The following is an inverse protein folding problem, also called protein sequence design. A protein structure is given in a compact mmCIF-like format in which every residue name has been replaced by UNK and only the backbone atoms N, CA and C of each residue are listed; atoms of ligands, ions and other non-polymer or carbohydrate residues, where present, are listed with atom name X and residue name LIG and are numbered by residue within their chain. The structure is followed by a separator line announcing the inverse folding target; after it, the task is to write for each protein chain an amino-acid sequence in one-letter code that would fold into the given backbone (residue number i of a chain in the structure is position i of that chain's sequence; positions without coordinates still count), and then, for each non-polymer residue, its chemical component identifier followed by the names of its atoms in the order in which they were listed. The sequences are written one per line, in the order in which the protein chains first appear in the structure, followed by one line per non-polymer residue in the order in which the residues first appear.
data_IF_512930433721
#
_entry.id   IF_512930433721
#
_cell.length_a   1.000
_cell.length_b   1.000
_cell.length_c   1.000
_cell.angle_alpha   90.00
_cell.angle_beta   90.00
_cell.angle_gamma   90.00
#
_symmetry.space_group_name_H-M   'P 1'
#
loop_
_entity.id
_entity.type
_entity.pdbx_description
1 polymer ?
#
# COMPACT_ATOMS: atom_id res chain seq x y z
N UNK A 1 -6.09 4.99 -13.21
CA UNK A 1 -6.51 5.35 -12.38
C UNK A 1 -6.98 6.86 -12.85
N UNK A 2 -8.23 7.20 -13.15
CA UNK A 2 -8.23 8.81 -12.77
C UNK A 2 -8.16 9.39 -11.29
N UNK A 3 -8.08 10.77 -11.52
CA UNK A 3 -7.75 11.09 -10.23
C UNK A 3 -9.07 12.31 -9.90
N UNK A 4 -9.83 12.00 -9.04
CA UNK A 4 -11.13 12.79 -8.29
C UNK A 4 -10.50 14.32 -7.67
N UNK A 5 -11.06 15.33 -7.93
CA UNK A 5 -11.04 16.78 -7.35
C UNK A 5 -12.54 16.79 -6.79
N UNK A 6 -12.25 17.81 -5.53
CA UNK A 6 -13.52 18.27 -4.60
C UNK A 6 -13.76 19.44 -5.21
N UNK A 7 -14.91 19.75 -4.41
CA UNK A 7 -15.51 21.01 -4.40
C UNK A 7 -14.89 20.96 -3.03
N UNK A 8 -13.97 22.62 -3.13
CA UNK A 8 -13.12 23.31 -1.93
C UNK A 8 -14.41 23.72 -0.95
N UNK A 9 -15.03 22.72 -0.01
CA UNK A 9 -16.08 23.29 0.72
C UNK A 9 -15.50 23.99 1.92
N UNK A 10 -14.36 23.22 2.27
CA UNK A 10 -13.52 23.41 3.71
C UNK A 10 -11.97 23.70 3.09
N UNK A 11 -11.06 24.06 3.54
CA UNK A 11 -9.67 24.79 3.13
C UNK A 11 -8.65 23.42 3.23
N UNK A 12 -8.72 22.50 3.45
CA UNK A 12 -8.30 21.36 3.27
C UNK A 12 -8.79 20.51 1.97
N UNK A 13 -10.11 20.55 1.75
CA UNK A 13 -10.65 20.36 0.39
C UNK A 13 -10.04 20.34 -0.37
N UNK A 14 -9.58 22.05 -0.40
CA UNK A 14 -9.14 22.62 -1.72
C UNK A 14 -7.66 22.03 -2.70
N UNK A 15 -7.19 21.45 -1.95
CA UNK A 15 -5.87 20.57 -2.23
C UNK A 15 -5.69 19.57 -1.77
N UNK A 16 -6.62 18.54 -1.74
CA UNK A 16 -7.19 17.22 -1.55
C UNK A 16 -7.52 16.58 -2.91
N UNK A 17 -6.62 15.80 -3.41
CA UNK A 17 -6.95 14.73 -4.61
C UNK A 17 -6.95 13.70 -4.21
N UNK A 18 -8.11 12.61 -4.40
CA UNK A 18 -8.30 11.12 -4.59
C UNK A 18 -7.74 10.05 -5.44
N UNK A 19 -7.78 9.22 -5.74
CA UNK A 19 -8.10 8.07 -6.96
C UNK A 19 -9.24 7.49 -6.91
N UNK A 20 -10.22 7.46 -8.04
CA UNK A 20 -12.09 7.02 -8.42
C UNK A 20 -11.52 5.52 -7.72
N UNK A 21 -10.57 4.87 -8.05
CA UNK A 21 -11.05 3.66 -7.68
C UNK A 21 -11.91 2.29 -8.58
N UNK A 22 -12.18 3.17 -9.93
CA UNK A 22 -13.30 2.67 -11.07
C UNK A 22 -12.57 1.08 -11.36
N UNK A 23 -11.52 0.63 -11.50
CA UNK A 23 -10.79 -0.58 -11.78
C UNK A 23 -10.59 -1.39 -10.34
N UNK A 24 -10.95 -0.81 -8.99
CA UNK A 24 -11.14 -1.94 -8.43
C UNK A 24 -12.25 -2.63 -8.08
N UNK A 25 -12.42 -4.49 -8.55
CA UNK A 25 -13.77 -4.94 -8.85
C UNK A 25 -14.05 -5.69 -7.70
N UNK A 26 -13.57 -5.73 -6.43
CA UNK A 26 -13.73 -6.49 -4.94
C UNK A 26 -13.09 -5.87 -4.13
N UNK A 27 -13.90 -5.64 -3.06
CA UNK A 27 -13.34 -4.84 -2.10
C UNK A 27 -12.65 -5.68 -0.93
N UNK A 28 -12.85 -6.82 -0.47
CA UNK A 28 -12.45 -7.47 0.28
C UNK A 28 -11.57 -8.50 0.30
N UNK A 29 -10.48 -8.59 0.62
CA UNK A 29 -9.38 -9.71 0.36
C UNK A 29 -9.21 -11.15 -0.09
N UNK A 30 -8.95 -12.07 -0.50
CA UNK A 30 -8.94 -13.04 -0.29
C UNK A 30 -8.30 -13.44 1.23
N UNK A 31 -8.91 -14.52 2.10
CA UNK A 31 -8.47 -14.66 3.35
C UNK A 31 -7.12 -15.44 3.69
N UNK A 32 -6.94 -16.44 2.32
CA UNK A 32 -5.87 -17.06 2.88
C UNK A 32 -4.28 -16.49 2.05
N UNK A 33 -4.28 -15.45 1.83
CA UNK A 33 -3.50 -15.05 1.24
C UNK A 33 -3.11 -13.44 1.89
N UNK A 34 -3.59 -13.03 2.77
CA UNK A 34 -3.18 -11.68 3.82
C UNK A 34 -3.16 -12.37 5.14
N UNK A 35 -1.52 -12.00 5.15
CA UNK A 35 -0.66 -11.97 6.80
C UNK A 35 -1.09 -10.23 7.89
N UNK A 36 -0.94 -10.61 9.08
CA UNK A 36 -0.86 -9.63 9.92
C UNK A 36 0.43 -8.87 9.74
N UNK A 37 0.30 -7.65 9.24
CA UNK A 37 1.60 -6.86 9.44
C UNK A 37 1.90 -6.18 11.01
N UNK A 38 2.91 -6.91 11.39
CA UNK A 38 3.56 -6.00 12.68
C UNK A 38 4.02 -5.01 12.02
N UNK A 39 3.58 -3.72 13.01
CA UNK A 39 4.28 -2.19 12.74
C UNK A 39 5.61 -2.44 13.61
N UNK A 40 6.72 -1.55 13.05
CA UNK A 40 8.09 -1.49 14.15
C UNK A 40 7.72 0.16 14.59
N UNK A 41 7.28 0.77 14.04
CA UNK A 41 7.29 2.43 14.28
C UNK A 41 8.61 2.89 14.51
N UNK A 42 9.27 3.03 13.56
CA UNK A 42 9.88 3.07 13.43
C UNK A 42 11.73 2.28 14.51
N UNK A 43 11.64 1.83 14.91
CA UNK A 43 12.47 0.82 15.86
C UNK A 43 13.06 -0.91 15.69
N UNK A 44 14.07 -0.24 16.01
CA UNK A 44 15.18 -2.36 15.78
C UNK A 44 14.48 -2.81 16.49
N UNK A 45 15.22 -4.33 16.73
CA UNK A 45 15.25 -5.22 17.57
C UNK A 45 15.70 -4.99 18.66
N UNK A 46 16.42 -3.56 19.14
CA UNK A 46 16.70 -3.12 20.56
C UNK A 46 15.53 -2.55 20.66
N UNK A 47 14.61 -2.22 20.18
CA UNK A 47 13.66 -1.00 20.75
C UNK A 47 14.12 0.61 20.11
N UNK A 48 15.39 0.60 19.62
CA UNK A 48 15.78 1.92 19.68
C UNK A 48 15.00 2.54 18.10
N UNK A 49 15.05 3.71 17.97
CA UNK A 49 14.78 5.10 16.79
C UNK A 49 15.55 4.70 15.93
N UNK A 50 15.53 3.94 14.63
CA UNK A 50 16.40 3.96 13.70
C UNK A 50 15.77 4.59 12.92
N UNK A 51 14.44 4.98 12.22
CA UNK A 51 14.06 5.85 11.44
C UNK A 51 13.11 6.97 12.23
N UNK A 52 13.22 8.04 11.57
CA UNK A 52 12.24 9.27 12.90
C UNK A 52 10.61 9.68 11.68
N UNK A 53 9.92 9.94 12.06
CA UNK A 53 8.63 10.57 11.29
C UNK A 53 7.69 9.13 11.08
N UNK A 54 7.77 7.80 11.35
CA UNK A 54 7.13 6.42 11.36
C UNK A 54 6.43 6.34 12.64
N UNK A 55 5.31 5.91 12.74
CA UNK A 55 4.23 5.98 13.55
C UNK A 55 2.60 6.53 13.27
N UNK A 56 1.77 5.73 14.21
CA UNK A 56 0.21 6.62 14.20
C UNK A 56 -0.19 6.11 12.89
N UNK A 57 0.21 5.53 11.83
CA UNK A 57 -0.93 4.88 10.62
C UNK A 57 -2.17 4.16 11.10
N UNK A 58 -2.85 4.14 10.12
CA UNK A 58 -3.82 2.99 10.35
C UNK A 58 -3.32 1.67 10.15
N UNK A 59 -3.85 0.91 10.73
CA UNK A 59 -3.38 -0.98 11.09
C UNK A 59 -3.93 -1.56 8.99
N UNK A 60 -2.72 -2.28 9.13
CA UNK A 60 -2.89 -2.98 8.04
C UNK A 60 -2.24 -4.10 7.69
N UNK A 61 -3.02 -5.30 6.71
CA UNK A 61 -2.61 -6.50 6.73
C UNK A 61 -1.44 -6.45 5.44
N UNK A 62 -0.95 -7.49 4.98
CA UNK A 62 0.17 -7.65 4.07
C UNK A 62 -0.46 -8.80 3.52
N UNK A 63 -0.76 -8.41 1.73
CA UNK A 63 -1.28 -9.26 0.87
C UNK A 63 0.29 -10.30 -0.02
N UNK A 64 0.14 -11.03 0.37
CA UNK A 64 1.06 -11.89 -0.27
C UNK A 64 0.93 -12.12 -1.92
N UNK A 65 2.03 -11.52 -2.57
CA UNK A 65 2.05 -11.31 -4.17
C UNK A 65 2.99 -12.38 -4.18
N UNK A 66 2.46 -12.61 -5.24
CA UNK A 66 3.81 -13.93 -5.87
C UNK A 66 4.34 -12.98 -6.92
N UNK A 67 5.96 -12.72 -6.50
CA UNK A 67 6.89 -12.04 -7.32
C UNK A 67 8.13 -13.39 -8.01
N UNK A 68 7.58 -14.77 -8.29
CA UNK A 68 8.26 -15.48 -8.77
C UNK A 68 8.07 -16.69 -10.15
N UNK A 69 7.00 -15.84 -10.67
CA UNK A 69 6.22 -16.30 -12.00
C UNK A 69 7.44 -16.41 -12.81
N UNK A 70 7.79 -17.95 -13.27
CA UNK A 70 8.56 -17.69 -14.68
C UNK A 70 8.36 -17.13 -15.95
N UNK A 71 7.20 -16.82 -16.30
CA UNK A 71 6.50 -16.36 -17.03
C UNK A 71 7.34 -14.42 -17.24
N UNK A 72 7.56 -14.17 -16.41
CA UNK A 72 8.24 -12.96 -16.03
C UNK A 72 9.30 -13.03 -17.09
N UNK A 73 10.13 -14.26 -16.81
CA UNK A 73 11.62 -14.34 -17.37
C UNK A 73 11.57 -14.60 -18.85
N UNK A 74 10.84 -15.59 -19.10
CA UNK A 74 10.61 -15.59 -20.50
C UNK A 74 9.88 -15.19 -21.03
N UNK A 75 9.21 -13.60 -21.26
CA UNK A 75 8.25 -12.78 -21.14
C UNK A 75 9.19 -11.30 -21.74
N UNK A 76 10.64 -11.14 -19.98
CA UNK A 76 10.67 -10.04 -20.08
C UNK A 76 12.27 -9.69 -19.82
N UNK A 77 13.15 -11.29 -20.27
CA UNK A 77 13.87 -11.28 -20.20
C UNK A 77 15.25 -11.29 -18.42
N UNK A 78 16.47 -11.96 -18.97
CA UNK A 78 17.07 -12.32 -17.44
C UNK A 78 17.41 -10.97 -16.78
N UNK A 79 16.31 -9.84 -16.80
CA UNK A 79 17.10 -8.68 -16.35
C UNK A 79 16.01 -8.13 -15.66
N UNK A 80 15.08 -9.04 -15.53
CA UNK A 80 13.34 -8.91 -14.76
C UNK A 80 13.51 -9.55 -13.72
#
# INVERSE_FOLDING_TARGET
MPIRSYKPVTPSMRYIKRSTFEEITKTKPEKSLVKTKKKTGGRNSDGRITMRGIGGGAKQKIRNVDFRRRFARDKYGPEA
#
